data_IF_646646038957
#
_entry.id   IF_646646038957
#
_cell.length_a   1.000
_cell.length_b   1.000
_cell.length_c   1.000
_cell.angle_alpha   90.00
_cell.angle_beta   90.00
_cell.angle_gamma   90.00
#
_symmetry.space_group_name_H-M   'P 1'
#
loop_
_entity.id
_entity.type
_entity.pdbx_description
1 polymer ?
#
# COMPACT_ATOMS: atom_id res chain seq x y z
N UNK A 1 23.04 12.68 -19.85
CA UNK A 1 22.19 12.07 -19.16
C UNK A 1 22.07 12.32 -17.81
N UNK A 2 22.72 12.64 -16.59
CA UNK A 2 22.28 12.74 -15.77
C UNK A 2 22.19 13.91 -15.47
N UNK A 3 22.29 15.21 -16.20
CA UNK A 3 22.40 16.48 -15.76
C UNK A 3 21.03 16.76 -16.75
N UNK A 4 20.71 15.88 -18.07
CA UNK A 4 19.76 15.99 -18.65
C UNK A 4 18.05 15.72 -17.71
N UNK A 5 18.11 14.73 -17.01
CA UNK A 5 17.44 14.09 -16.15
C UNK A 5 17.19 15.22 -14.93
N UNK A 6 18.28 15.31 -14.50
CA UNK A 6 17.68 16.55 -13.02
C UNK A 6 17.38 18.18 -13.74
N UNK A 7 17.55 18.46 -15.03
CA UNK A 7 17.22 19.00 -15.64
C UNK A 7 15.64 19.12 -16.32
N UNK A 8 15.48 18.34 -16.53
CA UNK A 8 13.93 17.76 -16.75
C UNK A 8 13.01 17.77 -15.55
N UNK A 9 13.68 16.96 -14.25
CA UNK A 9 13.28 16.98 -13.20
C UNK A 9 12.72 18.25 -12.36
N UNK A 10 13.75 19.23 -12.40
CA UNK A 10 13.80 20.95 -12.34
C UNK A 10 12.94 21.64 -12.64
N UNK A 11 12.86 21.59 -13.98
CA UNK A 11 11.63 21.97 -15.26
C UNK A 11 10.14 21.86 -14.27
N UNK A 12 10.05 20.31 -14.54
CA UNK A 12 8.44 19.90 -14.20
C UNK A 12 8.44 20.33 -12.63
N UNK A 13 9.10 20.59 -11.45
CA UNK A 13 9.09 20.84 -10.14
C UNK A 13 8.89 22.20 -10.10
N UNK A 14 9.60 23.26 -11.04
CA UNK A 14 9.13 24.64 -11.72
C UNK A 14 7.34 24.69 -11.39
N UNK A 15 7.03 24.03 -12.54
CA UNK A 15 5.61 24.08 -13.03
C UNK A 15 4.63 23.67 -12.08
N UNK A 16 5.19 22.44 -11.14
CA UNK A 16 4.40 22.01 -10.25
C UNK A 16 5.23 21.39 -9.28
N UNK A 17 5.32 21.90 -8.36
CA UNK A 17 6.24 21.22 -7.15
C UNK A 17 5.71 20.02 -6.07
N UNK A 18 4.12 19.82 -6.31
CA UNK A 18 3.71 18.59 -5.87
C UNK A 18 3.71 17.27 -6.37
N UNK A 19 4.25 17.41 -7.62
CA UNK A 19 4.97 16.64 -8.22
C UNK A 19 6.21 15.49 -7.17
N UNK A 20 7.01 16.20 -6.73
CA UNK A 20 7.33 15.05 -5.66
C UNK A 20 6.65 13.83 -5.07
N UNK A 21 5.42 14.31 -4.40
CA UNK A 21 4.77 13.85 -3.82
C UNK A 21 3.89 12.60 -4.74
N UNK A 22 3.77 13.04 -5.90
CA UNK A 22 3.08 12.30 -7.18
C UNK A 22 3.91 10.49 -7.16
N UNK A 23 3.51 9.09 -6.92
CA UNK A 23 4.39 8.50 -7.06
C UNK A 23 4.31 7.95 -8.35
N UNK A 24 3.71 8.43 -9.72
CA UNK A 24 4.19 8.37 -10.91
C UNK A 24 5.46 8.63 -11.43
N UNK A 25 5.71 10.00 -10.76
CA UNK A 25 7.00 10.95 -10.55
C UNK A 25 7.94 10.39 -10.08
N UNK A 26 8.13 9.60 -8.85
CA UNK A 26 9.02 8.99 -8.12
C UNK A 26 9.37 7.73 -9.02
N UNK A 27 8.47 6.95 -9.07
CA UNK A 27 8.95 5.76 -9.97
C UNK A 27 9.37 6.07 -11.11
N UNK A 28 8.97 6.77 -12.27
CA UNK A 28 9.69 6.86 -13.09
C UNK A 28 11.30 7.68 -13.57
N UNK A 29 11.18 8.82 -12.32
CA UNK A 29 12.92 9.19 -12.47
C UNK A 29 13.89 7.96 -11.63
N UNK A 30 12.90 7.49 -10.23
CA UNK A 30 13.69 6.49 -10.16
C UNK A 30 13.88 5.01 -11.00
N UNK A 31 13.49 4.89 -12.11
CA UNK A 31 13.77 3.80 -12.87
C UNK A 31 14.61 4.31 -13.86
N UNK A 32 14.53 5.46 -14.05
CA UNK A 32 15.61 5.95 -15.52
C UNK A 32 16.34 6.59 -14.69
N UNK A 33 16.63 7.05 -13.67
CA UNK A 33 18.04 7.05 -12.64
C UNK A 33 18.56 6.06 -12.54
N UNK A 34 17.90 4.77 -12.01
CA UNK A 34 18.87 3.26 -11.97
C UNK A 34 19.06 2.70 -12.83
N UNK A 35 18.49 2.83 -14.35
CA UNK A 35 19.03 2.31 -15.46
C UNK A 35 20.55 2.90 -16.03
N UNK A 36 20.24 4.46 -15.73
CA UNK A 36 21.71 5.01 -16.29
C UNK A 36 22.50 4.62 -15.31
N UNK A 37 22.46 4.52 -14.01
CA UNK A 37 23.64 4.32 -12.86
C UNK A 37 23.92 2.85 -13.31
N UNK A 38 23.28 1.90 -12.77
CA UNK A 38 23.03 0.72 -12.80
C UNK A 38 23.47 -0.84 -14.11
N UNK A 39 22.28 0.31 -14.59
CA UNK A 39 22.58 -0.61 -15.82
C UNK A 39 23.99 -0.94 -16.72
N UNK A 40 24.72 -0.01 -16.87
CA UNK A 40 25.90 0.19 -17.59
C UNK A 40 26.78 -1.01 -16.89
N UNK A 41 26.67 -0.88 -15.35
CA UNK A 41 27.36 -2.09 -14.82
C UNK A 41 27.59 -3.52 -14.83
N UNK A 42 25.46 -3.60 -14.81
CA UNK A 42 25.45 -4.94 -15.03
C UNK A 42 25.61 -5.56 -15.86
N UNK A 43 25.46 -4.69 -17.39
CA UNK A 43 25.61 -5.01 -18.49
C UNK A 43 27.49 -5.78 -18.71
N UNK A 44 28.51 -4.76 -17.92
CA UNK A 44 29.51 -5.14 -18.09
C UNK A 44 30.02 -6.50 -17.39
N UNK A 45 29.17 -7.16 -16.37
CA UNK A 45 29.14 -8.45 -16.19
C UNK A 45 29.23 -10.04 -17.23
N UNK A 46 28.75 -9.38 -18.04
CA UNK A 46 28.98 -10.85 -19.16
C UNK A 46 28.44 -10.07 -20.56
N UNK A 47 29.47 -10.18 -21.46
CA UNK A 47 29.50 -9.92 -22.83
C UNK A 47 29.44 -10.71 -23.43
N UNK A 48 28.20 -11.42 -24.52
CA UNK A 48 27.64 -12.27 -25.30
C UNK A 48 28.58 -11.84 -26.33
N UNK A 49 29.59 -12.91 -27.11
CA UNK A 49 29.73 -12.62 -28.45
C UNK A 49 29.05 -12.43 -29.70
N UNK A 50 27.27 -12.98 -29.36
CA UNK A 50 26.52 -13.24 -30.59
C UNK A 50 25.29 -11.89 -30.35
N UNK A 51 24.83 -11.40 -31.40
CA UNK A 51 23.94 -10.14 -31.64
C UNK A 51 22.86 -10.41 -30.63
N UNK A 52 22.27 -11.87 -30.66
CA UNK A 52 20.89 -11.79 -30.60
C UNK A 52 21.09 -12.03 -28.92
N UNK A 53 22.18 -13.21 -28.20
CA UNK A 53 21.72 -13.25 -26.60
C UNK A 53 22.72 -12.01 -26.09
N UNK A 54 23.58 -11.00 -27.12
CA UNK A 54 23.60 -9.25 -26.39
C UNK A 54 22.50 -8.58 -26.02
N UNK A 55 21.72 -8.67 -27.22
CA UNK A 55 20.59 -7.77 -27.15
C UNK A 55 18.97 -7.77 -25.95
N UNK A 56 19.51 -9.66 -25.51
CA UNK A 56 18.70 -10.17 -24.71
C UNK A 56 19.15 -9.78 -23.03
N UNK A 57 20.87 -10.22 -23.04
CA UNK A 57 21.37 -9.23 -22.17
C UNK A 57 21.33 -7.80 -21.82
N UNK A 58 21.31 -7.02 -22.72
CA UNK A 58 21.10 -5.84 -22.63
C UNK A 58 19.54 -5.68 -22.19
N UNK A 59 18.40 -5.45 -22.84
CA UNK A 59 17.02 -5.98 -21.90
C UNK A 59 16.82 -6.50 -20.66
N UNK A 60 17.64 -7.30 -20.71
CA UNK A 60 17.47 -7.98 -19.42
C UNK A 60 18.11 -7.13 -18.26
N UNK A 61 19.34 -6.34 -18.29
CA UNK A 61 20.14 -5.60 -17.62
C UNK A 61 19.34 -4.54 -17.38
N UNK A 62 19.02 -3.78 -18.79
CA UNK A 62 17.78 -2.71 -18.10
C UNK A 62 16.60 -2.77 -17.48
N UNK A 63 16.04 -4.00 -17.50
CA UNK A 63 14.47 -4.40 -17.02
C UNK A 63 15.27 -4.42 -15.20
N UNK A 64 16.78 -5.74 -15.14
CA UNK A 64 16.92 -5.53 -13.31
C UNK A 64 17.31 -4.45 -12.76
N UNK A 65 18.06 -3.01 -14.12
CA UNK A 65 18.68 -2.04 -13.13
C UNK A 65 17.06 -1.09 -12.95
N UNK A 66 16.19 -1.14 -13.40
CA UNK A 66 15.19 -0.03 -13.42
C UNK A 66 14.20 -0.55 -12.31
N UNK A 67 14.13 -2.25 -12.04
CA UNK A 67 13.31 -2.55 -11.16
C UNK A 67 14.49 -2.59 -9.63
N UNK A 68 15.22 -2.90 -9.77
CA UNK A 68 16.33 -2.23 -8.38
C UNK A 68 15.82 -0.17 -8.00
N UNK A 69 15.78 0.15 -8.86
CA UNK A 69 15.49 1.72 -9.00
C UNK A 69 13.70 1.46 -8.12
N UNK A 70 12.66 0.91 -9.05
CA UNK A 70 11.35 0.63 -8.32
C UNK A 70 11.11 0.09 -7.21
N UNK A 71 11.43 -0.93 -7.13
CA UNK A 71 11.34 -1.93 -6.01
C UNK A 71 10.56 -1.48 -4.67
N UNK A 72 11.91 -0.95 -3.73
CA UNK A 72 11.48 -0.66 -2.71
C UNK A 72 10.39 0.11 -2.59
N UNK A 73 10.28 1.56 -3.50
CA UNK A 73 9.07 2.22 -3.06
C UNK A 73 7.75 1.57 -3.54
N UNK A 74 7.54 0.23 -4.91
CA UNK A 74 6.63 -0.19 -5.41
C UNK A 74 6.35 -1.01 -3.75
N UNK A 75 7.15 -1.99 -3.33
CA UNK A 75 6.84 -2.73 -1.95
C UNK A 75 6.39 -1.83 -1.03
N UNK A 76 6.32 -0.60 -0.69
CA UNK A 76 5.58 0.41 0.28
C UNK A 76 4.81 0.97 -0.10
N UNK A 77 4.29 1.27 -1.28
CA UNK A 77 2.90 1.95 -2.04
C UNK A 77 2.24 0.98 -2.29
N UNK A 78 2.85 -0.18 -3.03
CA UNK A 78 1.64 -0.96 -3.37
C UNK A 78 1.33 -2.63 -2.85
N UNK A 79 2.67 -3.23 -2.10
CA UNK A 79 2.99 -4.20 -1.26
C UNK A 79 2.49 -5.25 -1.89
N UNK A 80 3.09 -5.43 -3.49
CA UNK A 80 3.32 -6.06 -4.69
C UNK A 80 4.60 -6.30 -5.10
N UNK A 81 4.63 -7.57 -5.64
CA UNK A 81 5.86 -7.64 -6.62
C UNK A 81 5.21 -8.34 -7.47
N UNK A 82 5.68 -8.21 -8.57
CA UNK A 82 5.01 -9.00 -9.60
C UNK A 82 6.82 -9.56 -10.55
N UNK A 83 6.63 -11.22 -10.19
CA UNK A 83 7.29 -11.88 -10.49
C UNK A 83 7.91 -11.15 -12.31
N UNK A 84 7.13 -11.92 -12.97
CA UNK A 84 6.94 -11.59 -14.54
C UNK A 84 7.46 -10.35 -15.34
N UNK A 85 8.31 -9.44 -14.47
CA UNK A 85 8.67 -8.33 -14.33
C UNK A 85 9.32 -8.31 -15.83
N UNK A 86 10.71 -9.13 -16.20
CA UNK A 86 11.28 -9.34 -16.72
C UNK A 86 11.28 -10.20 -17.78
N UNK A 87 10.34 -10.85 -18.24
CA UNK A 87 9.28 -11.56 -19.52
C UNK A 87 8.28 -10.24 -19.94
N UNK A 88 7.54 -9.45 -19.02
CA UNK A 88 6.84 -8.55 -19.67
C UNK A 88 7.86 -7.18 -19.97
N UNK A 89 8.98 -6.84 -19.60
CA UNK A 89 9.66 -5.91 -20.03
C UNK A 89 10.39 -6.04 -21.17
N UNK A 90 11.06 -7.76 -21.68
CA UNK A 90 11.92 -8.28 -22.87
C UNK A 90 10.55 -8.16 -23.67
N UNK A 91 9.42 -8.39 -23.76
CA UNK A 91 8.74 -7.99 -24.91
C UNK A 91 8.17 -6.51 -24.94
N UNK A 92 8.16 -6.20 -23.94
CA UNK A 92 6.55 -4.71 -24.08
C UNK A 92 7.86 -3.37 -23.98
N UNK A 93 9.57 -3.18 -24.01
CA UNK A 93 9.71 -2.70 -24.18
C UNK A 93 10.46 -2.23 -25.67
N UNK A 94 10.74 -3.28 -26.45
CA UNK A 94 10.91 -3.42 -27.93
C UNK A 94 9.67 -2.38 -28.99
N UNK A 95 8.25 -3.06 -28.30
CA UNK A 95 7.30 -2.45 -28.88
C UNK A 95 7.21 -1.22 -28.46
N UNK A 96 7.40 -0.85 -27.35
CA UNK A 96 6.73 0.80 -26.39
C UNK A 96 7.33 1.53 -27.22
N UNK A 97 9.50 1.87 -27.43
CA UNK A 97 9.68 2.64 -28.49
C UNK A 97 9.16 2.68 -30.26
N UNK A 98 8.72 1.60 -30.67
CA UNK A 98 7.77 1.22 -32.12
C UNK A 98 6.40 2.13 -31.71
N UNK A 99 5.88 1.51 -31.44
CA UNK A 99 3.91 2.15 -30.98
C UNK A 99 4.46 4.01 -30.44
N UNK A 100 5.22 4.23 -29.79
CA UNK A 100 5.64 5.71 -29.31
C UNK A 100 5.72 6.38 -30.84
N UNK A 101 6.98 6.05 -31.51
CA UNK A 101 7.47 6.47 -32.69
C UNK A 101 6.18 6.23 -33.75
N UNK A 102 5.86 5.31 -33.84
CA UNK A 102 4.69 5.04 -35.27
C UNK A 102 3.46 5.83 -34.59
N UNK A 103 3.47 5.61 -33.03
CA UNK A 103 1.81 6.96 -32.99
C UNK A 103 1.77 8.43 -33.00
N UNK A 104 3.16 8.74 -32.75
CA UNK A 104 3.70 10.20 -33.14
C UNK A 104 3.18 10.40 -35.27
N UNK A 105 3.78 9.29 -35.79
CA UNK A 105 3.47 9.43 -37.37
C UNK A 105 2.48 9.20 -37.91
N UNK A 106 1.41 8.14 -37.29
CA UNK A 106 -0.09 8.29 -37.42
C UNK A 106 -0.99 9.04 -36.78
N UNK A 107 -0.80 9.93 -36.03
CA UNK A 107 -1.14 11.47 -35.52
C UNK A 107 -0.86 12.22 -36.51
N UNK A 108 0.50 12.46 -37.38
CA UNK A 108 0.81 13.90 -37.62
C UNK A 108 0.12 13.37 -39.33
N UNK A 109 0.14 12.06 -39.69
CA UNK A 109 -0.55 11.67 -40.86
C UNK A 109 -2.15 11.65 -40.70
N UNK A 110 -2.35 11.65 -39.49
CA UNK A 110 -4.19 11.96 -39.41
C UNK A 110 -4.69 13.38 -39.58
N UNK A 111 -3.54 14.41 -38.72
CA UNK A 111 -4.18 15.68 -38.80
C UNK A 111 -4.10 16.66 -40.23
N UNK A 112 -3.53 15.67 -41.27
CA UNK A 112 -3.22 16.18 -42.49
C UNK A 112 -4.59 15.55 -43.85
N UNK A 113 -5.46 14.52 -43.00
CA UNK A 113 -5.96 13.55 -43.20
C UNK A 113 -5.34 12.68 -44.93
N UNK A 114 -4.42 12.38 -44.37
CA UNK A 114 -3.24 11.59 -45.63
C UNK A 114 -3.17 9.81 -45.44
N UNK A 115 -3.67 9.74 -43.63
CA UNK A 115 -3.38 8.50 -43.12
C UNK A 115 -3.99 7.25 -44.06
N UNK A 116 -2.79 6.29 -44.75
CA UNK A 116 -3.62 5.20 -45.34
C UNK A 116 -4.60 4.50 -44.33
N UNK A 117 -5.57 3.81 -44.42
CA UNK A 117 -6.00 3.01 -43.57
C UNK A 117 -5.15 1.66 -43.72
N UNK A 118 -4.49 0.92 -44.21
CA UNK A 118 -3.55 -0.09 -43.70
C UNK A 118 -2.27 -0.03 -42.78
N UNK A 119 -2.25 1.45 -42.97
CA UNK A 119 -0.92 1.91 -42.14
C UNK A 119 -2.34 1.66 -39.80
N UNK A 120 -2.86 2.39 -40.43
CA UNK A 120 -3.94 2.87 -38.68
C UNK A 120 -3.99 1.30 -38.31
N UNK A 121 -4.58 0.28 -39.49
CA UNK A 121 -5.17 -1.29 -38.89
C UNK A 121 -3.92 -1.74 -38.47
N UNK A 122 -2.81 -1.52 -39.55
CA UNK A 122 -1.79 -2.32 -38.81
C UNK A 122 -0.94 -1.89 -37.14
N UNK A 123 -1.44 -0.58 -36.57
CA UNK A 123 -0.95 0.43 -35.86
C UNK A 123 -1.86 -0.45 -34.51
N UNK A 124 -2.70 -0.43 -34.50
CA UNK A 124 -4.08 -1.29 -34.02
C UNK A 124 -3.59 -2.61 -33.68
N UNK A 125 -3.44 -3.40 -34.55
CA UNK A 125 -3.36 -4.58 -34.71
C UNK A 125 -1.97 -4.66 -33.57
N UNK A 126 -1.07 -4.32 -33.64
CA UNK A 126 0.13 -4.41 -32.89
C UNK A 126 -0.21 -3.65 -31.48
N UNK A 127 -0.81 -3.02 -30.97
CA UNK A 127 -1.63 -1.92 -29.92
C UNK A 127 -2.42 -3.80 -29.38
N UNK A 128 -3.12 -4.06 -30.25
CA UNK A 128 -4.07 -5.25 -29.85
C UNK A 128 -3.14 -6.33 -29.18
N UNK A 129 -2.12 -6.65 -30.00
CA UNK A 129 -1.27 -7.99 -29.53
C UNK A 129 -0.55 -7.62 -28.42
N UNK A 130 0.06 -6.61 -27.67
CA UNK A 130 0.98 -5.76 -26.52
C UNK A 130 -0.37 -5.89 -25.71
N UNK A 131 -1.97 -5.43 -25.62
CA UNK A 131 -2.29 -5.26 -24.57
C UNK A 131 -2.89 -7.04 -24.67
N UNK A 132 -3.42 -7.66 -25.49
CA UNK A 132 -3.51 -9.21 -25.04
C UNK A 132 -2.50 -9.83 -24.38
N UNK A 133 -1.12 -9.74 -24.70
CA UNK A 133 0.13 -10.21 -24.06
C UNK A 133 -0.18 -9.65 -22.14
N UNK A 134 -0.48 -7.88 -22.30
CA UNK A 134 -0.49 -7.84 -21.04
C UNK A 134 -1.82 -8.15 -20.34
N UNK A 135 -2.42 -8.40 -20.83
CA UNK A 135 -3.80 -9.06 -20.59
C UNK A 135 -3.28 -10.46 -20.17
N UNK A 136 -2.90 -11.18 -20.87
CA UNK A 136 -2.04 -12.59 -20.49
C UNK A 136 -1.54 -12.79 -19.12
N UNK A 137 -0.83 -11.81 -19.29
CA UNK A 137 0.28 -11.42 -18.15
C UNK A 137 -0.32 -11.19 -16.53
N UNK A 138 -1.61 -10.58 -16.49
CA UNK A 138 -2.28 -10.09 -15.76
C UNK A 138 -3.01 -11.11 -15.19
N UNK A 139 -3.04 -12.85 -15.86
CA UNK A 139 -4.33 -12.90 -15.72
C UNK A 139 -3.22 -14.48 -14.89
N UNK A 140 -1.70 -14.53 -14.56
CA UNK A 140 -0.83 -14.76 -13.97
C UNK A 140 -0.79 -14.84 -12.21
N UNK A 141 -2.11 -14.43 -11.94
CA UNK A 141 -1.26 -14.43 -10.21
C UNK A 141 -0.88 -14.99 -9.45
N UNK A 142 -0.62 -16.51 -9.49
CA UNK A 142 0.91 -16.66 -9.31
C UNK A 142 2.23 -16.24 -9.27
N UNK A 143 2.41 -15.33 -10.17
CA UNK A 143 3.86 -14.83 -10.11
C UNK A 143 3.72 -13.20 -9.75
N UNK A 144 2.22 -12.99 -9.31
CA UNK A 144 2.29 -11.37 -8.00
C UNK A 144 2.31 -11.85 -6.79
N UNK A 145 3.34 -11.70 -6.34
CA UNK A 145 3.39 -12.01 -4.47
C UNK A 145 2.75 -10.47 -4.15
N UNK A 146 1.91 -11.25 -3.14
CA UNK A 146 0.78 -9.61 -2.54
C UNK A 146 1.15 -9.59 -1.16
N UNK A 147 0.08 -8.58 -0.57
CA UNK A 147 0.43 -8.69 0.86
C UNK A 147 1.70 -8.46 1.42
N UNK A 148 2.56 -7.58 1.18
CA UNK A 148 3.82 -7.71 1.43
C UNK A 148 3.93 -6.37 2.31
N UNK A 149 4.14 -6.60 3.78
CA UNK A 149 4.23 -5.63 4.74
C UNK A 149 5.44 -4.91 4.51
N UNK A 150 5.73 -3.80 4.01
CA UNK A 150 7.16 -3.06 4.18
C UNK A 150 6.99 -1.89 4.51
N UNK A 151 7.77 -1.25 5.83
CA UNK A 151 7.78 -0.33 6.20
C UNK A 151 8.60 0.85 5.61
N UNK A 152 8.44 2.29 6.01
CA UNK A 152 9.45 3.49 5.50
C UNK A 152 10.54 3.00 5.73
N UNK A 153 10.85 3.16 6.96
CA UNK A 153 12.35 2.38 7.60
C UNK A 153 12.77 1.15 6.44
N UNK A 154 12.08 0.11 6.56
CA UNK A 154 12.57 -1.17 5.67
C UNK A 154 12.65 -0.20 4.23
N UNK A 155 12.13 0.56 3.81
CA UNK A 155 12.31 1.03 2.25
C UNK A 155 13.79 1.29 1.90
N UNK A 156 14.18 2.43 3.17
CA UNK A 156 15.04 3.27 3.36
C UNK A 156 16.20 2.68 3.68
N UNK A 157 16.61 1.32 4.28
CA UNK A 157 17.32 0.40 4.47
C UNK A 157 17.84 -0.04 3.51
N UNK A 158 16.72 -0.57 2.58
CA UNK A 158 16.78 -1.31 1.19
C UNK A 158 17.15 -0.19 0.13
N UNK A 159 17.21 0.71 0.13
CA UNK A 159 18.13 1.39 -1.04
C UNK A 159 19.54 2.14 -0.82
N UNK A 160 19.64 1.73 0.59
CA UNK A 160 21.38 2.08 1.44
C UNK A 160 21.91 0.60 1.21
N UNK A 161 21.13 -0.32 0.70
CA UNK A 161 22.13 -1.64 0.61
C UNK A 161 22.00 -1.71 -0.72
N UNK A 162 21.21 -1.84 -1.74
CA UNK A 162 20.99 -0.98 -3.57
C UNK A 162 22.60 -0.08 -3.34
N UNK A 163 22.55 0.78 -2.59
CA UNK A 163 23.53 1.49 -3.39
C UNK A 163 24.81 1.15 -3.04
N UNK A 164 24.91 0.56 -1.68
CA UNK A 164 25.82 -0.02 -1.21
C UNK A 164 26.73 -1.27 -2.19
N UNK A 165 25.68 -2.15 -2.07
CA UNK A 165 26.15 -3.09 -3.38
C UNK A 165 26.42 -2.71 -4.78
N UNK A 166 25.91 -1.65 -5.29
CA UNK A 166 26.13 -0.99 -6.80
C UNK A 166 27.43 -0.48 -6.58
N UNK A 167 27.61 0.08 -5.35
CA UNK A 167 29.24 0.61 -5.14
C UNK A 167 30.32 -0.56 -4.97
N UNK A 168 30.19 -1.87 -4.13
CA UNK A 168 30.81 -2.34 -4.39
C UNK A 168 31.00 -2.87 -5.98
N UNK A 169 30.10 -3.46 -7.07
CA UNK A 169 29.70 -4.18 -8.15
C UNK A 169 31.29 -3.14 -8.77
N UNK A 170 30.80 -1.67 -8.77
CA UNK A 170 32.05 -0.90 -9.21
C UNK A 170 33.18 -0.75 -9.36
N UNK A 171 33.62 -1.40 -7.85
CA UNK A 171 35.04 -1.77 -7.46
C UNK A 171 34.78 -2.60 -6.12
N UNK A 172 35.57 -3.54 -6.68
CA UNK A 172 35.76 -4.66 -5.40
C UNK A 172 36.41 -5.20 -4.26
N UNK A 173 36.49 -3.52 -3.98
CA UNK A 173 37.21 -3.74 -2.44
C UNK A 173 36.32 -4.62 -1.06
N UNK A 174 37.42 -4.91 -0.54
CA UNK A 174 36.94 -5.97 0.74
C UNK A 174 35.98 -4.62 1.47
N UNK A 175 36.57 -3.32 1.53
CA UNK A 175 35.92 -2.95 2.65
C UNK A 175 33.93 -2.20 2.46
N UNK A 176 33.72 -2.21 0.82
CA UNK A 176 32.68 -2.32 0.26
C UNK A 176 31.89 -3.12 0.45
N UNK A 177 32.55 -4.79 0.30
CA UNK A 177 32.14 -6.23 0.22
C UNK A 177 31.06 -5.87 1.76
N UNK A 178 32.55 -5.72 2.91
CA UNK A 178 32.07 -6.03 3.88
C UNK A 178 30.80 -4.21 4.63
N UNK A 179 30.70 -3.66 4.26
CA UNK A 179 29.43 -2.95 4.27
C UNK A 179 28.08 -3.02 3.55
N UNK A 180 28.70 -3.86 2.52
CA UNK A 180 26.85 -4.78 1.59
C UNK A 180 26.95 -5.16 2.50
N UNK A 181 27.48 -6.54 3.37
CA UNK A 181 27.24 -7.67 3.89
C UNK A 181 26.62 -6.81 5.19
N UNK A 182 27.11 -6.03 6.30
CA UNK A 182 26.53 -5.23 6.83
C UNK A 182 25.10 -4.70 6.99
N UNK A 183 25.04 -3.72 5.55
CA UNK A 183 23.45 -3.06 5.37
C UNK A 183 22.78 -4.76 5.27
N UNK A 184 23.05 -5.60 4.56
CA UNK A 184 21.93 -6.81 4.52
C UNK A 184 21.40 -7.06 5.79
N UNK A 185 22.87 -7.45 6.67
CA UNK A 185 22.33 -7.69 8.57
C UNK A 185 21.34 -7.02 9.20
N UNK A 186 21.68 -5.66 8.92
CA UNK A 186 20.74 -4.43 9.23
C UNK A 186 19.32 -4.62 8.97
N UNK A 187 19.06 -4.92 7.80
CA UNK A 187 18.03 -4.98 7.42
C UNK A 187 17.05 -6.28 7.53
N UNK A 188 17.92 -7.24 7.74
CA UNK A 188 17.18 -8.72 8.60
C UNK A 188 17.24 -8.53 9.85
N UNK A 189 18.11 -7.42 10.82
CA UNK A 189 17.31 -7.00 12.15
C UNK A 189 16.38 -6.12 12.13
N UNK A 190 16.41 -5.12 11.08
CA UNK A 190 14.92 -4.15 10.98
C UNK A 190 13.82 -5.27 11.17
N UNK A 191 13.56 -6.66 9.99
CA UNK A 191 13.00 -6.83 9.58
C UNK A 191 12.54 -8.32 10.91
N UNK A 192 13.28 -8.53 11.83
CA UNK A 192 12.96 -9.51 12.61
C UNK A 192 12.49 -8.66 14.10
N UNK A 193 13.20 -7.28 14.01
CA UNK A 193 12.73 -6.34 15.09
C UNK A 193 11.57 -6.35 15.08
N UNK A 194 10.84 -5.62 13.79
CA UNK A 194 9.29 -5.21 13.20
C UNK A 194 8.35 -6.53 13.53
N UNK A 195 8.92 -7.54 13.42
CA UNK A 195 8.15 -9.21 13.23
C UNK A 195 8.10 -9.61 14.92
N UNK A 196 8.80 -8.66 15.59
CA UNK A 196 8.93 -9.15 17.19
C UNK A 196 7.95 -8.25 17.71
N UNK A 197 7.94 -7.34 17.33
CA UNK A 197 6.71 -5.77 17.63
C UNK A 197 6.06 -6.00 17.49
N UNK A 198 5.39 -6.89 16.09
CA UNK A 198 4.16 -7.60 15.64
C UNK A 198 3.63 -8.36 16.86
N UNK A 199 4.04 -9.27 16.93
CA UNK A 199 4.18 -10.47 17.97
C UNK A 199 3.02 -10.38 19.46
N UNK A 200 4.25 -9.10 20.09
CA UNK A 200 4.11 -8.67 21.26
C UNK A 200 2.76 -7.14 21.48
N UNK A 201 2.63 -7.19 19.95
CA UNK A 201 1.48 -6.13 20.06
C UNK A 201 -0.17 -6.81 20.39
N UNK A 202 -0.80 -6.13 21.35
CA UNK A 202 -2.11 -6.67 21.30
C UNK A 202 -2.89 -5.01 21.21
N UNK A 203 -4.16 -5.52 20.29
CA UNK A 203 -4.90 -4.61 19.69
C UNK A 203 -6.87 -4.24 19.59
N UNK A 204 -7.56 -3.80 20.60
CA UNK A 204 -8.47 -3.73 20.23
C UNK A 204 -8.78 -2.67 19.23
N UNK A 205 -9.77 -2.52 17.94
CA UNK A 205 -9.47 -2.01 17.50
C UNK A 205 -11.25 -1.69 16.70
N UNK A 206 -11.80 -0.35 16.37
CA UNK A 206 -12.70 -0.11 15.76
C UNK A 206 -12.65 0.48 14.35
N UNK A 207 -13.10 0.25 13.78
CA UNK A 207 -12.56 0.29 12.10
C UNK A 207 -14.02 1.05 11.61
N UNK A 208 -13.40 2.04 10.48
CA UNK A 208 -14.31 3.19 10.03
C UNK A 208 -15.37 2.46 8.57
N UNK A 209 -16.05 1.55 8.74
CA UNK A 209 -17.20 0.97 7.86
C UNK A 209 -17.98 1.82 7.45
N UNK A 210 -18.40 2.78 6.36
CA UNK A 210 -19.48 3.30 6.05
C UNK A 210 -20.74 2.46 6.26
N UNK A 211 -22.32 2.42 7.01
CA UNK A 211 -22.95 1.74 7.00
C UNK A 211 -22.67 0.17 7.66
N UNK A 212 -21.57 -0.55 7.92
CA UNK A 212 -21.14 -1.57 8.80
C UNK A 212 -20.35 -1.39 9.83
N UNK A 213 -20.72 -2.35 10.78
CA UNK A 213 -19.78 -2.16 12.00
C UNK A 213 -18.68 -3.25 12.13
N UNK A 214 -17.74 -3.20 12.43
CA UNK A 214 -16.48 -4.32 12.82
C UNK A 214 -15.91 -3.58 14.03
N UNK A 215 -15.19 -4.51 14.51
CA UNK A 215 -14.38 -4.85 15.59
C UNK A 215 -13.02 -5.32 15.52
N UNK A 216 -11.72 -4.92 15.51
CA UNK A 216 -11.18 -6.23 15.25
C UNK A 216 -10.32 -6.19 17.10
N UNK A 217 -10.11 -7.60 17.49
CA UNK A 217 -9.57 -7.88 18.34
C UNK A 217 -8.00 -8.82 17.65
N UNK A 218 -6.65 -7.82 17.92
CA UNK A 218 -5.50 -8.61 17.51
C UNK A 218 -5.28 -9.13 18.40
N UNK A 219 -4.55 -10.51 18.67
CA UNK A 219 -3.29 -10.64 19.44
C UNK A 219 -2.18 -11.15 18.66
N UNK A 220 -1.14 -10.42 18.79
CA UNK A 220 0.15 -10.51 18.12
C UNK A 220 -0.31 -10.50 16.78
N UNK A 221 0.50 -11.95 16.16
CA UNK A 221 -0.05 -11.99 14.52
C UNK A 221 -1.43 -12.59 14.12
N UNK A 222 -2.33 -12.41 15.38
CA UNK A 222 -3.60 -13.15 14.57
C UNK A 222 -4.61 -12.25 15.12
N UNK A 223 -5.65 -11.65 14.22
CA UNK A 223 -6.75 -11.12 14.41
C UNK A 223 -7.96 -11.62 14.18
N UNK A 224 -8.40 -11.57 15.03
CA UNK A 224 -10.11 -11.89 15.16
C UNK A 224 -11.34 -11.02 14.52
N UNK A 225 -12.06 -10.95 13.48
CA UNK A 225 -13.34 -9.87 13.25
C UNK A 225 -14.10 -10.05 13.96
N UNK A 226 -14.67 -9.47 14.09
CA UNK A 226 -16.10 -9.44 14.78
C UNK A 226 -17.22 -8.36 13.83
N UNK A 227 -18.25 -8.77 13.06
CA UNK A 227 -19.22 -8.00 12.44
C UNK A 227 -20.58 -8.52 12.50
N UNK A 228 -21.37 -7.72 12.75
CA UNK A 228 -22.87 -8.12 12.58
C UNK A 228 -23.55 -8.85 11.24
N UNK A 229 -22.81 -8.07 9.90
CA UNK A 229 -22.75 -8.12 8.13
C UNK A 229 -21.69 -9.18 8.34
N UNK A 230 -21.97 -9.96 6.62
CA UNK A 230 -20.91 -10.67 6.40
C UNK A 230 -19.68 -10.01 6.01
N UNK A 231 -18.75 -9.91 6.62
CA UNK A 231 -17.71 -9.30 5.95
C UNK A 231 -16.82 -10.16 5.01
N UNK A 232 -16.53 -8.80 3.88
CA UNK A 232 -15.67 -9.58 2.58
C UNK A 232 -14.36 -9.00 3.33
N UNK A 233 -13.54 -9.93 3.62
CA UNK A 233 -12.17 -9.67 3.44
C UNK A 233 -11.41 -8.59 2.30
N UNK A 234 -11.81 -8.46 1.53
CA UNK A 234 -11.65 -7.51 0.38
C UNK A 234 -11.99 -5.75 0.62
N UNK A 235 -12.64 -5.67 1.98
CA UNK A 235 -13.43 -4.42 2.46
C UNK A 235 -11.77 -3.66 2.48
N UNK A 236 -11.99 -2.10 1.88
CA UNK A 236 -10.90 -1.53 1.89
C UNK A 236 -10.50 -0.55 3.07
N UNK A 237 -11.26 -0.99 4.48
CA UNK A 237 -10.70 -0.62 5.42
C UNK A 237 -9.92 -1.66 6.58
N UNK A 238 -10.26 -3.15 6.08
CA UNK A 238 -9.84 -3.88 6.76
C UNK A 238 -8.28 -4.25 6.29
N UNK A 239 -8.65 -4.75 4.93
CA UNK A 239 -7.92 -4.92 3.89
C UNK A 239 -6.18 -4.23 4.32
N UNK A 240 -6.35 -2.96 4.03
CA UNK A 240 -4.98 -2.32 4.14
C UNK A 240 -4.38 -1.92 5.66
N UNK A 241 -5.26 -2.65 6.81
CA UNK A 241 -4.89 -2.51 8.21
C UNK A 241 -3.80 -3.90 7.77
N UNK A 242 -4.43 -4.97 7.49
CA UNK A 242 -3.71 -6.47 7.54
C UNK A 242 -2.37 -6.30 6.39
N UNK A 243 -2.52 -5.65 5.19
CA UNK A 243 -1.13 -5.55 4.41
C UNK A 243 -0.30 -4.87 5.47
N UNK A 244 -0.81 -3.64 6.28
CA UNK A 244 0.00 -2.57 6.46
C UNK A 244 0.96 -3.20 7.86
N UNK A 245 0.45 -4.08 8.83
CA UNK A 245 0.60 -5.24 9.70
C UNK A 245 1.30 -6.50 9.59
N UNK A 246 0.90 -7.06 7.85
CA UNK A 246 1.60 -8.15 7.49
C UNK A 246 0.95 -9.46 8.23
N UNK A 247 -0.12 -8.90 8.82
CA UNK A 247 -1.48 -9.87 9.54
C UNK A 247 -2.33 -10.80 8.81
N UNK A 248 -2.61 -12.01 9.04
CA UNK A 248 -3.11 -13.17 8.18
C UNK A 248 -4.52 -13.04 9.25
N UNK A 249 -5.73 -12.95 8.28
CA UNK A 249 -7.09 -12.76 9.28
C UNK A 249 -7.35 -14.49 9.62
N UNK A 250 -6.93 -14.96 11.54
CA UNK A 250 -7.48 -15.80 11.40
C UNK A 250 -8.89 -16.42 11.59
N UNK A 251 -9.58 -15.73 11.94
CA UNK A 251 -11.12 -16.15 12.33
C UNK A 251 -12.10 -15.24 12.08
N UNK A 252 -13.05 -15.11 11.39
CA UNK A 252 -14.05 -14.19 10.76
C UNK A 252 -15.34 -14.66 11.89
N UNK A 253 -15.75 -13.84 12.60
CA UNK A 253 -17.12 -14.08 14.00
C UNK A 253 -18.31 -13.13 13.40
N UNK A 254 -19.28 -13.83 12.73
CA UNK A 254 -20.38 -13.01 12.58
C UNK A 254 -21.51 -12.76 14.04
N UNK A 255 -20.95 -12.84 15.16
CA UNK A 255 -21.62 -12.99 16.31
C UNK A 255 -20.74 -11.53 17.35
N UNK A 256 -21.10 -10.62 17.37
CA UNK A 256 -20.92 -9.40 17.79
C UNK A 256 -21.03 -9.50 19.68
N UNK A 257 -20.58 -9.30 20.53
CA UNK A 257 -20.59 -9.32 21.95
C UNK A 257 -21.06 -8.16 22.43
N UNK A 258 -21.93 -7.87 23.23
CA UNK A 258 -21.97 -6.76 23.43
C UNK A 258 -21.18 -5.71 24.40
N UNK A 259 -20.49 -6.63 24.98
CA UNK A 259 -19.54 -6.04 26.35
C UNK A 259 -17.94 -6.97 26.02
N UNK A 260 -17.19 -6.37 25.65
CA UNK A 260 -15.91 -6.65 25.68
C UNK A 260 -14.93 -6.36 26.86
N UNK A 261 -13.62 -6.89 26.87
CA UNK A 261 -12.87 -6.59 27.71
C UNK A 261 -11.67 -6.31 27.53
N UNK A 262 -11.04 -5.41 27.53
CA UNK A 262 -9.69 -5.14 26.58
C UNK A 262 -8.70 -4.90 28.01
N UNK A 263 -7.57 -5.84 28.32
CA UNK A 263 -6.90 -5.45 29.84
C UNK A 263 -7.09 -4.41 30.55
N UNK A 264 -7.60 -3.74 31.17
CA UNK A 264 -8.27 -3.04 31.98
C UNK A 264 -9.26 -2.53 32.18
N UNK A 265 -9.59 -2.11 30.84
CA UNK A 265 -10.86 -1.46 30.00
C UNK A 265 -11.74 -2.69 29.68
N UNK A 266 -12.74 -2.34 30.13
CA UNK A 266 -14.19 -2.74 29.68
C UNK A 266 -15.46 -1.68 29.06
N UNK A 267 -15.18 -2.35 27.45
CA UNK A 267 -16.27 -1.71 26.30
C UNK A 267 -17.41 -2.15 26.44
N UNK A 268 -18.48 -1.79 25.95
CA UNK A 268 -19.74 -1.47 25.81
C UNK A 268 -20.00 -1.09 24.36
N UNK A 269 -20.31 -1.86 23.55
CA UNK A 269 -21.26 -2.13 22.47
C UNK A 269 -22.44 -1.77 22.51
N UNK A 270 -23.06 -0.75 22.24
CA UNK A 270 -24.74 0.00 22.09
C UNK A 270 -24.62 0.18 20.47
N UNK A 271 -25.96 -1.00 20.49
CA UNK A 271 -26.05 -1.38 18.70
C UNK A 271 -27.27 -0.60 18.69
N UNK A 272 -28.19 -0.70 17.88
CA UNK A 272 -29.41 -0.15 17.53
C UNK A 272 -30.86 -0.29 18.24
N UNK A 273 -30.54 -1.18 18.67
CA UNK A 273 -31.62 -2.10 20.20
C UNK A 273 -31.36 -0.80 21.34
N UNK A 274 -30.12 -0.12 21.30
CA UNK A 274 -30.09 1.49 22.39
C UNK A 274 -30.01 0.25 24.05
N UNK A 275 -29.71 -0.76 24.04
CA UNK A 275 -29.39 -1.59 25.01
C UNK A 275 -28.18 -1.20 25.96
N UNK A 276 -28.07 -0.12 26.79
CA UNK A 276 -27.31 -0.03 27.58
C UNK A 276 -27.31 -0.42 29.99
N UNK A 277 -28.32 -0.67 30.10
CA UNK A 277 -28.33 -0.89 31.05
C UNK A 277 -28.43 -2.11 32.18
N UNK A 278 -27.10 -2.05 32.46
CA UNK A 278 -26.15 -3.18 32.96
C UNK A 278 -26.24 -2.79 34.48
N UNK A 279 -26.55 -3.59 35.00
CA UNK A 279 -26.38 -3.08 36.67
C UNK A 279 -25.07 -3.49 36.90
N UNK A 280 -24.73 -4.36 36.94
CA UNK A 280 -23.27 -5.17 37.01
C UNK A 280 -22.21 -4.36 36.47
N UNK A 281 -22.22 -4.14 35.17
CA UNK A 281 -20.85 -3.75 34.77
C UNK A 281 -20.74 -1.55 34.49
N UNK A 282 -19.42 -1.43 34.85
CA UNK A 282 -19.38 -0.10 34.25
C UNK A 282 -18.05 0.27 33.47
N UNK A 283 -19.17 0.03 32.19
CA UNK A 283 -18.09 0.59 30.96
C UNK A 283 -17.42 1.73 30.83
N UNK A 284 -15.85 1.55 30.92
CA UNK A 284 -14.37 3.04 30.98
C UNK A 284 -14.83 3.46 29.44
N UNK A 285 -15.08 2.73 28.53
CA UNK A 285 -15.68 2.70 26.65
C UNK A 285 -17.02 2.59 26.04
N UNK A 286 -17.49 3.34 25.79
CA UNK A 286 -18.64 3.17 25.04
C UNK A 286 -18.49 2.97 23.64
N UNK A 287 -18.96 2.46 22.97
CA UNK A 287 -19.26 2.20 21.31
C UNK A 287 -20.71 2.24 20.89
N UNK A 288 -20.69 3.52 20.33
CA UNK A 288 -22.35 3.28 19.49
C UNK A 288 -22.25 3.12 17.85
N UNK A 289 -22.82 2.10 17.83
CA UNK A 289 -23.10 1.40 16.35
C UNK A 289 -24.36 1.45 16.14
N UNK A 290 -24.85 1.63 14.90
CA UNK A 290 -26.05 1.69 13.81
C UNK A 290 -27.00 2.55 14.42
N UNK A 291 -26.60 3.64 15.04
CA UNK A 291 -27.12 4.73 15.13
C UNK A 291 -27.97 4.59 16.28
N UNK A 292 -28.11 4.37 17.85
CA UNK A 292 -28.71 3.91 18.24
C UNK A 292 -29.75 4.89 19.12
N UNK A 293 -31.19 4.80 18.88
CA UNK A 293 -32.02 5.65 19.09
C UNK A 293 -32.28 5.68 21.20
N UNK A 294 -30.76 6.90 21.36
CA UNK A 294 -30.78 6.54 22.71
C UNK A 294 -30.65 7.97 23.42
N UNK A 295 -30.55 8.64 24.51
CA UNK A 295 -30.74 9.61 25.21
C UNK A 295 -29.16 9.84 25.40
N UNK A 296 -28.47 10.38 25.03
CA UNK A 296 -27.08 10.43 25.48
C UNK A 296 -26.54 10.98 26.63
N UNK A 297 -27.24 11.85 27.43
CA UNK A 297 -27.59 12.78 28.76
C UNK A 297 -27.60 12.12 29.47
N UNK A 298 -28.52 10.54 29.49
CA UNK A 298 -28.85 9.47 30.18
C UNK A 298 -27.82 8.51 30.47
N UNK A 299 -27.03 8.15 29.40
CA UNK A 299 -26.17 7.23 29.19
C UNK A 299 -24.93 7.72 30.22
N UNK A 300 -24.44 9.02 30.08
CA UNK A 300 -23.25 9.66 30.56
C UNK A 300 -23.20 9.47 32.04
N UNK A 301 -24.57 10.09 32.29
CA UNK A 301 -25.23 10.18 33.73
C UNK A 301 -24.59 8.74 34.54
N UNK A 302 -25.62 7.91 34.30
CA UNK A 302 -25.78 6.50 34.51
C UNK A 302 -24.10 5.60 34.57
N UNK A 303 -24.04 5.65 32.93
CA UNK A 303 -22.49 4.71 32.91
C UNK A 303 -20.85 5.87 33.47
N UNK A 304 -21.25 7.19 33.17
CA UNK A 304 -20.13 8.00 33.10
C UNK A 304 -19.08 7.31 32.23
N UNK A 305 -19.01 6.87 31.33
CA UNK A 305 -17.65 6.40 30.51
C UNK A 305 -16.48 7.65 30.39
N UNK A 306 -15.03 7.31 30.37
CA UNK A 306 -14.22 7.71 29.72
C UNK A 306 -14.02 7.98 28.76
N UNK A 307 -14.31 7.69 27.82
CA UNK A 307 -14.52 7.73 26.29
C UNK A 307 -16.06 7.10 25.60
N UNK A 308 -16.40 7.63 24.71
CA UNK A 308 -17.68 8.02 24.13
C UNK A 308 -16.53 7.34 21.90
N UNK A 309 -17.13 6.46 21.49
CA UNK A 309 -16.95 6.10 20.19
C UNK A 309 -18.35 5.90 19.23
N UNK A 310 -18.56 6.97 18.59
CA UNK A 310 -19.35 6.52 17.12
C UNK A 310 -18.24 5.85 15.74
N UNK A 311 -18.57 4.89 15.72
CA UNK A 311 -17.96 3.79 14.55
C UNK A 311 -18.46 4.62 13.07
N UNK A 312 -18.09 3.93 12.13
CA UNK A 312 -18.26 4.31 10.69
C UNK A 312 -20.19 3.99 10.43
N UNK A 313 -20.73 3.01 11.02
CA UNK A 313 -22.30 2.96 10.44
C UNK A 313 -23.38 4.14 11.41
N UNK A 314 -23.08 4.75 12.13
CA UNK A 314 -23.59 5.66 12.57
C UNK A 314 -23.99 7.06 11.21
N UNK A 315 -25.61 7.41 11.00
CA UNK A 315 -25.43 8.14 10.86
C UNK A 315 -24.88 9.87 11.04
N UNK A 316 -24.31 10.72 10.16
CA UNK A 316 -23.54 11.56 10.16
C UNK A 316 -24.14 12.86 11.57
N UNK A 317 -25.46 12.97 10.97
CA UNK A 317 -26.04 13.86 12.13
C UNK A 317 -26.42 13.35 13.25
N UNK A 318 -26.63 11.85 14.02
CA UNK A 318 -26.82 11.43 15.21
C UNK A 318 -25.05 11.37 15.71
N UNK A 319 -24.13 11.25 14.77
CA UNK A 319 -22.63 11.11 15.62
C UNK A 319 -22.19 12.81 16.35
N UNK A 320 -22.66 13.82 14.73
CA UNK A 320 -22.77 15.08 15.32
C UNK A 320 -23.52 15.40 16.64
N UNK A 321 -24.51 15.36 16.72
CA UNK A 321 -25.63 15.38 17.76
C UNK A 321 -24.59 15.24 19.18
N UNK A 322 -24.15 13.68 18.83
CA UNK A 322 -23.48 12.92 20.52
C UNK A 322 -22.03 13.68 20.43
N UNK A 323 -21.34 13.91 19.74
CA UNK A 323 -20.36 14.85 19.86
C UNK A 323 -20.70 15.93 20.97
N UNK A 324 -21.69 17.30 20.89
CA UNK A 324 -21.84 18.18 21.00
C UNK A 324 -22.39 18.07 22.30
N UNK A 325 -23.21 16.62 22.99
CA UNK A 325 -23.45 16.24 24.09
C UNK A 325 -22.29 15.73 25.11
N UNK A 326 -21.14 15.38 24.18
CA UNK A 326 -20.48 14.73 24.92
C UNK A 326 -19.35 15.79 24.91
N UNK A 327 -19.45 16.68 24.60
CA UNK A 327 -18.11 18.25 24.82
C UNK A 327 -19.00 18.83 25.99
N UNK A 328 -20.42 18.79 26.13
CA UNK A 328 -21.09 19.70 27.27
C UNK A 328 -20.65 18.71 28.23
N UNK A 329 -20.46 17.59 28.26
CA UNK A 329 -20.34 17.09 29.63
C UNK A 329 -18.99 16.61 29.72
N UNK A 330 -18.28 17.01 29.30
CA UNK A 330 -16.44 16.98 29.01
C UNK A 330 -16.25 15.61 29.29
N UNK A 331 -17.20 14.89 28.16
CA UNK A 331 -16.66 13.65 28.02
C UNK A 331 -15.85 13.10 26.60
N UNK A 332 -14.70 12.48 26.68
CA UNK A 332 -14.12 12.75 25.31
C UNK A 332 -14.78 11.72 24.13
N UNK A 333 -15.04 12.29 23.19
CA UNK A 333 -15.44 11.41 22.03
C UNK A 333 -15.04 11.54 20.88
N UNK A 334 -14.22 9.83 20.15
CA UNK A 334 -14.04 9.71 18.88
C UNK A 334 -14.93 9.21 17.75
N UNK A 335 -15.44 10.48 17.02
CA UNK A 335 -15.73 9.80 15.24
C UNK A 335 -15.36 9.07 14.53
N UNK A 336 -15.30 7.82 14.40
CA UNK A 336 -14.08 7.16 13.47
C UNK A 336 -14.45 7.32 12.07
N UNK A 337 -15.40 8.21 11.42
CA UNK A 337 -16.06 9.03 10.00
C UNK A 337 -14.90 10.02 9.67
N UNK A 338 -14.52 10.95 10.86
CA UNK A 338 -13.86 11.85 11.02
C UNK A 338 -12.56 11.68 10.97
N UNK A 339 -11.98 11.17 12.61
CA UNK A 339 -10.40 10.45 12.95
C UNK A 339 -10.24 9.12 12.17
N UNK A 340 -10.50 8.73 11.71
CA UNK A 340 -10.28 7.21 11.18
C UNK A 340 -10.59 5.87 12.22
N UNK A 341 -10.48 4.92 12.09
CA UNK A 341 -10.30 4.19 13.03
C UNK A 341 -9.76 3.97 14.26
N UNK A 342 -10.38 3.44 15.12
CA UNK A 342 -9.74 3.76 16.55
C UNK A 342 -9.14 3.11 17.00
N UNK A 343 -7.57 2.86 17.42
CA UNK A 343 -7.15 1.70 18.08
C UNK A 343 -6.93 2.20 19.76
N UNK A 344 -6.97 1.36 20.93
CA UNK A 344 -6.51 0.98 21.92
C UNK A 344 -5.44 0.08 22.02
N UNK A 345 -4.41 0.17 22.41
CA UNK A 345 -3.38 -0.23 22.28
C UNK A 345 -2.75 -0.66 23.97
#
# INVERSE_FOLDING_TARGET
VYNTLVISMFFLLLFNPFYLFEIGFQLSYLAVFSIVWIQPKLYNLWKPSYWLPNKIWQLFTVSIAAQLGVLPLSLFYFHQFPGLFFISNLVIIPFLGFILTAGILIITFAIFDILPQFLGDSYSSIIQLMNNFIAWISNQESFIINNISFSLVLMIAFYAFIFITIKWIEKKVYYRFVLALFSLIFIQSIFVFEKYKLKSTNEFIVFNQPKNSSIGYRTGANIILSSRDLLTLNDYTIKPYLIGTGIDVKLITTTTKNVYKFKNETILVVDSLGIYELNTIKPSIVILQQSPKINLERLLKTLQPKLVIADGSNYKNYAGMWEKTCIKNKTPFHNTMQKGAYTLK
#
